data_IF_117255170054
#
_entry.id   IF_117255170054
#
_cell.length_a   1.000
_cell.length_b   1.000
_cell.length_c   1.000
_cell.angle_alpha   90.00
_cell.angle_beta   90.00
_cell.angle_gamma   90.00
#
_symmetry.space_group_name_H-M   'P 1'
#
loop_
_entity.id
_entity.type
_entity.pdbx_description
1 polymer ?
#
# COMPACT_ATOMS: atom_id res chain seq x y z
N UNK A 1 4.83 -5.61 -34.00
CA UNK A 1 5.23 -7.22 -33.64
C UNK A 1 4.28 -7.91 -33.33
N UNK A 2 3.67 -8.98 -33.44
CA UNK A 2 2.42 -9.77 -33.31
C UNK A 2 2.90 -10.62 -32.14
N UNK A 3 2.07 -10.14 -30.87
CA UNK A 3 2.57 -11.10 -29.74
C UNK A 3 1.45 -12.30 -29.36
N UNK A 4 2.12 -13.46 -30.26
CA UNK A 4 1.55 -14.80 -30.45
C UNK A 4 2.51 -15.55 -30.49
N UNK A 5 2.39 -16.89 -30.17
CA UNK A 5 3.28 -18.29 -30.18
C UNK A 5 2.37 -19.47 -30.20
N UNK A 6 1.81 -20.07 -31.53
CA UNK A 6 1.11 -20.97 -31.81
C UNK A 6 1.55 -22.30 -31.38
N UNK A 7 2.84 -22.73 -30.93
CA UNK A 7 3.37 -23.36 -30.99
C UNK A 7 3.24 -23.81 -29.05
N UNK A 8 3.98 -22.49 -28.11
CA UNK A 8 3.52 -22.45 -26.90
C UNK A 8 1.70 -22.98 -26.80
N UNK A 9 1.09 -22.50 -27.56
CA UNK A 9 -1.23 -22.40 -26.69
C UNK A 9 -1.38 -23.92 -27.35
N UNK A 10 -0.33 -24.19 -28.47
CA UNK A 10 -0.67 -26.08 -28.53
C UNK A 10 0.24 -26.71 -27.68
N UNK A 11 1.65 -26.54 -27.13
CA UNK A 11 2.20 -27.12 -26.81
C UNK A 11 1.26 -27.37 -25.04
N UNK A 12 1.24 -25.92 -24.17
CA UNK A 12 0.21 -26.32 -22.86
C UNK A 12 -0.85 -27.05 -23.31
N UNK A 13 -1.54 -26.60 -24.17
CA UNK A 13 -3.20 -27.52 -24.43
C UNK A 13 -2.42 -29.60 -24.36
N UNK A 14 -1.26 -29.59 -25.48
CA UNK A 14 -0.89 -30.99 -25.64
C UNK A 14 -0.66 -31.19 -24.19
N UNK A 15 -0.17 -30.64 -23.18
CA UNK A 15 0.67 -30.94 -21.84
C UNK A 15 -0.37 -31.49 -21.08
N UNK A 16 -1.79 -30.55 -20.98
CA UNK A 16 -2.48 -30.40 -20.41
C UNK A 16 -3.54 -31.75 -20.62
N UNK A 17 -3.74 -32.28 -21.78
CA UNK A 17 -4.76 -33.15 -22.56
C UNK A 17 -3.99 -34.64 -22.13
N UNK A 18 -2.72 -34.76 -21.92
CA UNK A 18 -1.79 -35.69 -22.10
C UNK A 18 -1.97 -36.06 -20.15
N UNK A 19 -1.69 -35.11 -19.47
CA UNK A 19 -1.54 -35.16 -17.49
C UNK A 19 -2.76 -35.27 -16.86
N UNK A 20 -3.71 -35.16 -17.67
CA UNK A 20 -5.06 -34.64 -16.86
C UNK A 20 -5.85 -33.70 -16.21
N UNK A 21 -6.87 -34.06 -16.08
CA UNK A 21 -7.18 -32.63 -14.88
C UNK A 21 -6.64 -32.48 -14.07
N UNK A 22 -6.21 -32.93 -13.43
CA UNK A 22 -4.81 -32.50 -12.31
C UNK A 22 -3.76 -31.22 -12.80
N UNK A 23 -3.17 -31.48 -14.47
CA UNK A 23 -2.24 -30.51 -14.37
C UNK A 23 -3.16 -29.23 -14.95
N UNK A 24 -4.50 -29.92 -15.98
CA UNK A 24 -5.43 -28.57 -16.37
C UNK A 24 -5.71 -27.66 -14.68
N UNK A 25 -5.81 -27.92 -14.12
CA UNK A 25 -6.08 -27.04 -12.41
C UNK A 25 -5.29 -26.34 -12.18
N UNK A 26 -3.86 -27.02 -12.24
CA UNK A 26 -2.32 -26.21 -11.71
C UNK A 26 -2.00 -25.00 -12.86
N UNK A 27 -2.61 -24.89 -14.33
CA UNK A 27 -2.62 -23.73 -15.08
C UNK A 27 -3.82 -23.21 -15.48
N UNK A 28 -4.73 -23.62 -15.12
CA UNK A 28 -6.68 -22.93 -15.01
C UNK A 28 -5.84 -21.47 -14.09
N UNK A 29 -4.89 -21.74 -13.02
CA UNK A 29 -4.63 -20.45 -12.15
C UNK A 29 -4.03 -19.73 -12.40
N UNK A 30 -3.18 -19.86 -13.60
CA UNK A 30 -1.94 -19.25 -14.25
C UNK A 30 -2.56 -18.57 -15.70
N UNK A 31 -3.57 -18.93 -16.14
CA UNK A 31 -4.34 -19.19 -17.87
C UNK A 31 -5.62 -18.93 -17.87
N UNK A 32 -6.12 -18.02 -18.04
CA UNK A 32 -7.17 -17.86 -18.26
C UNK A 32 -7.92 -18.53 -19.91
N UNK A 33 -9.26 -18.06 -20.45
CA UNK A 33 -9.21 -18.35 -21.86
C UNK A 33 -9.03 -17.41 -22.84
N UNK A 34 -8.93 -15.46 -22.45
CA UNK A 34 -8.93 -14.51 -22.86
C UNK A 34 -6.67 -15.05 -23.11
N UNK A 35 -5.91 -15.38 -22.52
CA UNK A 35 -4.68 -15.26 -22.76
C UNK A 35 -4.34 -16.28 -24.27
N UNK A 36 -5.17 -16.93 -24.60
CA UNK A 36 -5.30 -17.63 -25.90
C UNK A 36 -4.76 -16.25 -26.86
N UNK A 37 -4.29 -16.60 -27.68
CA UNK A 37 -4.67 -15.43 -29.43
C UNK A 37 -5.31 -16.46 -30.49
N UNK A 38 -4.90 -17.75 -30.24
CA UNK A 38 -6.42 -18.41 -31.25
C UNK A 38 -7.18 -19.02 -30.66
N UNK A 39 -7.65 -18.86 -31.50
CA UNK A 39 -9.69 -18.98 -31.36
C UNK A 39 -9.86 -20.43 -30.77
N UNK A 40 -9.36 -21.16 -31.46
CA UNK A 40 -9.53 -22.59 -31.48
C UNK A 40 -8.81 -23.31 -30.34
N UNK A 41 -7.89 -22.53 -29.69
CA UNK A 41 -6.95 -22.87 -28.49
C UNK A 41 -7.96 -22.86 -27.38
N UNK A 42 -8.24 -21.11 -27.46
CA UNK A 42 -9.25 -20.52 -26.70
C UNK A 42 -10.35 -21.36 -26.27
N UNK A 43 -11.16 -21.79 -27.06
CA UNK A 43 -11.68 -22.45 -27.17
C UNK A 43 -12.09 -24.23 -26.60
N UNK A 44 -10.77 -24.83 -26.86
CA UNK A 44 -10.16 -25.71 -26.46
C UNK A 44 -10.24 -25.60 -24.82
N UNK A 45 -9.06 -24.73 -24.27
CA UNK A 45 -8.76 -24.37 -23.35
C UNK A 45 -10.05 -24.15 -22.34
N UNK A 46 -11.19 -23.86 -22.81
CA UNK A 46 -12.70 -23.44 -22.05
C UNK A 46 -13.63 -24.85 -22.09
N UNK A 47 -13.06 -25.14 -22.97
CA UNK A 47 -14.18 -26.97 -23.18
C UNK A 47 -13.27 -27.85 -21.57
N UNK A 48 -11.93 -27.81 -21.61
CA UNK A 48 -11.20 -28.69 -20.65
C UNK A 48 -11.64 -28.01 -19.23
N UNK A 49 -12.20 -26.28 -19.27
CA UNK A 49 -12.69 -25.95 -18.01
C UNK A 49 -14.12 -26.34 -17.90
N UNK A 50 -14.59 -26.45 -18.41
CA UNK A 50 -16.21 -27.01 -18.36
C UNK A 50 -16.42 -28.58 -18.33
N UNK A 51 -15.37 -28.89 -19.05
CA UNK A 51 -15.34 -30.54 -18.55
C UNK A 51 -14.99 -30.93 -17.11
N UNK A 52 -13.77 -30.38 -16.45
CA UNK A 52 -13.26 -30.02 -15.26
C UNK A 52 -14.80 -29.95 -14.12
N UNK A 53 -15.57 -28.93 -14.54
CA UNK A 53 -16.53 -28.27 -13.45
C UNK A 53 -18.03 -29.92 -13.48
N UNK A 54 -18.15 -30.41 -14.93
CA UNK A 54 -18.94 -30.90 -14.59
C UNK A 54 -18.79 -32.78 -14.22
N UNK A 55 -17.17 -32.55 -14.21
CA UNK A 55 -16.67 -34.06 -14.09
C UNK A 55 -16.13 -34.49 -12.49
N UNK A 56 -15.56 -33.75 -11.60
CA UNK A 56 -14.63 -33.59 -10.65
C UNK A 56 -13.77 -34.24 -10.60
N UNK A 57 -12.87 -33.74 -10.91
CA UNK A 57 -11.55 -33.62 -10.75
C UNK A 57 -10.47 -34.76 -10.14
N UNK A 58 -10.44 -35.74 -10.96
CA UNK A 58 -9.76 -36.94 -10.90
C UNK A 58 -10.05 -38.10 -12.43
N UNK A 59 -10.35 -37.21 -13.50
CA UNK A 59 -10.27 -38.16 -14.40
C UNK A 59 -9.26 -37.47 -15.36
N UNK A 60 -8.72 -38.37 -16.64
CA UNK A 60 -8.36 -38.12 -17.85
C UNK A 60 -9.41 -37.64 -18.86
N UNK A 61 -8.72 -36.67 -19.73
CA UNK A 61 -9.53 -35.60 -20.78
C UNK A 61 -9.94 -36.73 -21.48
N UNK A 62 -11.87 -36.99 -21.80
CA UNK A 62 -11.84 -37.39 -22.77
C UNK A 62 -11.96 -36.94 -23.97
N UNK A 63 -11.53 -37.19 -25.37
CA UNK A 63 -11.47 -36.65 -26.36
C UNK A 63 -12.69 -36.42 -26.97
N UNK A 64 -13.55 -37.19 -27.29
CA UNK A 64 -15.03 -37.06 -27.57
C UNK A 64 -15.97 -35.90 -27.09
N UNK A 65 -15.95 -36.00 -25.82
CA UNK A 65 -16.67 -35.31 -24.43
C UNK A 65 -16.05 -33.96 -24.70
N UNK A 66 -14.60 -33.60 -24.67
CA UNK A 66 -14.02 -32.30 -25.38
C UNK A 66 -14.61 -31.73 -26.45
N UNK A 67 -14.18 -32.86 -27.67
CA UNK A 67 -14.64 -32.73 -29.13
C UNK A 67 -16.37 -32.08 -29.09
N UNK A 68 -17.61 -32.80 -28.30
CA UNK A 68 -18.66 -32.16 -28.54
C UNK A 68 -19.06 -31.21 -27.56
N UNK A 69 -18.01 -30.39 -26.62
CA UNK A 69 -18.09 -29.09 -25.76
C UNK A 69 -17.69 -27.73 -26.75
N UNK A 70 -16.94 -28.20 -27.45
CA UNK A 70 -16.16 -27.64 -28.33
C UNK A 70 -17.36 -27.15 -29.63
N UNK A 71 -17.90 -28.19 -30.31
CA UNK A 71 -18.60 -28.05 -30.96
C UNK A 71 -20.04 -27.56 -31.10
N UNK A 72 -20.67 -27.36 -29.28
CA UNK A 72 -21.95 -26.73 -28.92
C UNK A 72 -21.33 -25.35 -28.94
N UNK A 73 -20.35 -25.06 -29.24
CA UNK A 73 -19.77 -23.43 -28.76
C UNK A 73 -20.13 -23.13 -30.39
N UNK A 74 -18.95 -23.70 -31.71
CA UNK A 74 -19.28 -22.99 -32.51
C UNK A 74 -18.66 -24.56 -33.55
N UNK A 75 -19.53 -24.30 -34.91
CA UNK A 75 -18.83 -25.18 -35.79
C UNK A 75 -17.84 -24.99 -36.25
N UNK A 76 -17.47 -23.41 -36.28
CA UNK A 76 -16.14 -22.95 -36.85
C UNK A 76 -14.80 -23.40 -36.38
N UNK A 77 -15.17 -23.89 -34.97
CA UNK A 77 -13.74 -24.05 -33.84
C UNK A 77 -13.57 -25.63 -33.86
N UNK A 78 -14.53 -26.32 -34.72
CA UNK A 78 -13.92 -27.67 -34.78
C UNK A 78 -12.96 -28.25 -35.96
N UNK A 79 -11.92 -28.21 -35.27
CA UNK A 79 -10.73 -29.50 -35.89
C UNK A 79 -11.07 -30.63 -35.63
N UNK A 80 -10.76 -31.29 -36.61
CA UNK A 80 -11.20 -32.76 -36.52
C UNK A 80 -10.87 -33.32 -35.17
N UNK A 81 -11.92 -34.53 -34.70
CA UNK A 81 -11.22 -35.50 -33.20
C UNK A 81 -10.04 -36.02 -33.71
N UNK A 82 -9.64 -35.93 -34.68
CA UNK A 82 -8.00 -36.24 -34.95
C UNK A 82 -6.77 -35.62 -34.28
N UNK A 83 -7.38 -34.22 -34.57
CA UNK A 83 -6.43 -32.97 -34.20
C UNK A 83 -6.17 -32.73 -32.62
N UNK A 84 -7.39 -33.15 -31.97
CA UNK A 84 -7.75 -33.15 -30.67
C UNK A 84 -6.84 -34.37 -30.05
N UNK A 85 -7.07 -35.86 -30.83
CA UNK A 85 -6.14 -36.81 -30.13
C UNK A 85 -4.65 -37.21 -30.21
N UNK A 86 -4.29 -36.33 -31.51
CA UNK A 86 -3.19 -35.90 -31.69
C UNK A 86 -2.54 -34.74 -30.85
N UNK A 87 -2.80 -33.80 -30.37
CA UNK A 87 -2.81 -32.96 -29.37
C UNK A 87 -2.17 -33.71 -28.27
N UNK A 88 -3.09 -34.95 -27.69
CA UNK A 88 -2.89 -35.67 -26.62
C UNK A 88 -2.20 -36.63 -26.07
N UNK A 89 -1.23 -37.35 -27.38
CA UNK A 89 -0.34 -37.95 -28.31
C UNK A 89 0.57 -37.23 -28.07
N UNK A 90 1.01 -36.03 -28.10
CA UNK A 90 2.10 -35.22 -28.54
C UNK A 90 3.25 -35.03 -26.85
N UNK A 91 3.74 -35.88 -27.00
CA UNK A 91 4.82 -35.89 -25.13
C UNK A 91 5.62 -34.80 -24.89
N UNK A 92 5.01 -33.65 -24.22
CA UNK A 92 5.61 -32.02 -23.76
C UNK A 92 6.43 -32.65 -22.27
N UNK A 93 7.72 -32.37 -21.93
CA UNK A 93 8.47 -32.25 -20.80
C UNK A 93 7.97 -31.19 -19.36
N UNK A 94 7.06 -32.08 -18.54
CA UNK A 94 6.74 -30.77 -17.24
C UNK A 94 7.70 -29.48 -17.42
N UNK A 95 9.00 -29.50 -17.11
CA UNK A 95 9.49 -28.41 -16.96
C UNK A 95 9.37 -27.58 -17.64
N UNK A 96 9.17 -27.73 -19.49
CA UNK A 96 9.18 -26.66 -20.49
C UNK A 96 7.51 -26.47 -20.76
N UNK A 97 6.39 -26.78 -19.62
CA UNK A 97 5.13 -26.24 -19.75
C UNK A 97 5.01 -25.16 -19.31
N UNK A 98 5.65 -25.08 -17.80
CA UNK A 98 5.90 -23.75 -17.10
C UNK A 98 6.50 -22.70 -17.62
N UNK A 99 7.13 -22.57 -18.73
CA UNK A 99 7.53 -21.93 -19.75
C UNK A 99 6.56 -21.07 -20.77
N UNK A 100 6.21 -22.35 -21.29
CA UNK A 100 5.35 -22.12 -21.97
C UNK A 100 3.72 -21.33 -21.54
N UNK A 101 3.27 -21.88 -20.31
CA UNK A 101 2.63 -21.32 -19.87
C UNK A 101 2.86 -19.59 -19.47
N UNK A 102 4.04 -19.81 -19.06
CA UNK A 102 4.81 -17.65 -18.77
C UNK A 102 4.69 -17.15 -20.06
N UNK A 103 5.03 -17.86 -21.49
CA UNK A 103 5.11 -17.05 -22.26
C UNK A 103 3.51 -16.61 -23.01
N UNK A 104 2.79 -17.22 -22.91
CA UNK A 104 1.53 -17.21 -23.37
C UNK A 104 0.72 -16.17 -22.29
N UNK A 105 1.61 -16.08 -21.20
CA UNK A 105 1.14 -14.86 -20.15
C UNK A 105 1.46 -13.44 -20.42
N UNK A 106 2.81 -13.59 -21.23
CA UNK A 106 3.45 -12.73 -21.02
C UNK A 106 3.45 -11.99 -22.68
N UNK A 107 2.74 -12.51 -23.68
CA UNK A 107 2.04 -12.16 -24.67
C UNK A 107 0.71 -11.77 -24.81
N UNK A 108 -0.52 -12.31 -23.54
CA UNK A 108 -1.50 -11.73 -23.49
C UNK A 108 -0.50 -10.75 -22.86
N UNK A 109 -0.62 -10.15 -22.25
CA UNK A 109 0.11 -8.77 -21.38
C UNK A 109 0.07 -7.67 -22.39
N UNK A 110 1.05 -8.49 -23.15
CA UNK A 110 1.34 -7.33 -24.36
C UNK A 110 0.82 -7.00 -24.94
N UNK A 111 -0.46 -7.95 -26.00
CA UNK A 111 -1.96 -7.61 -26.91
C UNK A 111 -2.28 -6.49 -25.98
N UNK A 112 -2.82 -6.97 -24.17
CA UNK A 112 -3.41 -5.74 -23.72
C UNK A 112 -3.20 -4.93 -23.46
N UNK A 113 -1.74 -4.49 -22.93
CA UNK A 113 -0.83 -3.14 -23.10
C UNK A 113 -1.40 -2.50 -24.36
N UNK A 114 -0.77 -2.88 -25.87
CA UNK A 114 -1.33 -2.98 -27.25
C UNK A 114 -2.44 -1.83 -27.47
N UNK A 115 -3.96 -2.86 -26.46
CA UNK A 115 -5.08 -2.49 -27.01
C UNK A 115 -5.24 -1.20 -26.29
N UNK A 116 -4.90 -1.08 -24.55
CA UNK A 116 -4.76 -0.03 -24.00
C UNK A 116 -3.79 1.07 -24.35
N UNK A 117 -3.06 1.21 -25.21
CA UNK A 117 -2.13 2.29 -25.90
C UNK A 117 -3.31 2.71 -26.95
N UNK A 118 -3.87 1.65 -27.97
CA UNK A 118 -4.74 2.31 -28.69
C UNK A 118 -5.65 2.94 -28.83
N UNK A 119 -6.58 2.71 -27.44
CA UNK A 119 -7.67 3.33 -27.06
C UNK A 119 -7.61 4.50 -26.18
N UNK A 120 -6.01 4.80 -25.73
CA UNK A 120 -5.55 5.86 -24.65
C UNK A 120 -5.35 6.88 -26.11
N UNK A 121 -4.92 6.53 -27.68
CA UNK A 121 -4.70 7.36 -29.28
C UNK A 121 -5.70 7.98 -29.25
N UNK A 122 -6.76 7.04 -29.38
CA UNK A 122 -8.07 7.43 -29.84
C UNK A 122 -8.52 8.39 -29.07
N UNK A 123 -8.82 8.05 -27.90
CA UNK A 123 -9.54 9.06 -26.86
C UNK A 123 -8.58 10.44 -26.97
N UNK A 124 -6.96 10.54 -27.16
CA UNK A 124 -6.43 11.96 -27.14
C UNK A 124 -7.12 12.42 -28.31
N UNK A 125 -6.65 11.85 -29.71
CA UNK A 125 -7.63 12.26 -31.21
C UNK A 125 -9.20 12.80 -30.60
N UNK A 126 -9.69 11.92 -30.29
CA UNK A 126 -11.73 12.25 -30.27
C UNK A 126 -12.12 13.29 -28.95
N UNK A 127 -11.41 13.08 -27.99
CA UNK A 127 -11.69 13.85 -26.99
C UNK A 127 -11.77 15.49 -26.47
N UNK A 128 -13.24 16.31 -26.43
CA UNK A 128 -12.78 17.63 -26.26
C UNK A 128 -12.58 18.29 -24.35
N UNK A 129 -11.80 16.92 -23.95
CA UNK A 129 -11.51 16.55 -22.18
C UNK A 129 -10.33 17.84 -22.26
N UNK A 130 -9.91 18.20 -21.06
CA UNK A 130 -8.90 18.93 -20.76
C UNK A 130 -7.60 18.68 -20.77
N UNK A 131 -5.84 18.73 -21.18
CA UNK A 131 -5.07 17.75 -20.91
C UNK A 131 -4.71 17.21 -19.65
N UNK A 132 -4.96 17.47 -18.76
CA UNK A 132 -5.44 17.03 -17.27
C UNK A 132 -6.83 16.10 -16.65
N UNK A 133 -7.67 16.69 -17.52
CA UNK A 133 -8.32 15.64 -17.50
C UNK A 133 -8.26 13.99 -18.10
N UNK A 134 -7.78 14.45 -19.19
CA UNK A 134 -7.20 13.51 -19.98
C UNK A 134 -5.80 12.54 -19.21
N UNK A 135 -4.68 13.21 -18.59
CA UNK A 135 -3.95 12.27 -17.70
C UNK A 135 -4.69 11.68 -16.96
N UNK A 136 -5.60 12.36 -16.10
CA UNK A 136 -6.04 11.23 -14.69
C UNK A 136 -6.70 10.22 -15.66
N UNK A 137 -7.71 9.85 -16.66
CA UNK A 137 -8.17 8.88 -17.68
C UNK A 137 -6.86 8.05 -17.98
N UNK A 138 -6.03 8.50 -18.25
CA UNK A 138 -4.90 7.35 -18.90
C UNK A 138 -4.43 6.93 -17.90
N UNK A 139 -3.96 7.40 -16.46
CA UNK A 139 -3.89 7.04 -15.38
C UNK A 139 -4.60 6.00 -14.92
N UNK A 140 -5.79 6.01 -14.82
CA UNK A 140 -6.72 4.85 -14.24
C UNK A 140 -6.74 3.71 -15.26
N UNK A 141 -6.58 4.04 -16.83
CA UNK A 141 -6.59 3.16 -17.94
C UNK A 141 -5.58 2.33 -17.54
N UNK A 142 -3.95 2.77 -17.17
CA UNK A 142 -3.07 2.10 -16.97
C UNK A 142 -3.02 1.09 -15.74
N UNK A 143 -3.70 1.65 -14.70
CA UNK A 143 -3.82 1.11 -13.43
C UNK A 143 -5.02 -0.12 -13.77
N UNK A 144 -5.62 -0.02 -14.46
CA UNK A 144 -6.78 -1.45 -14.57
C UNK A 144 -6.48 -2.19 -15.39
N UNK A 145 -5.55 -1.91 -16.45
CA UNK A 145 -5.06 -3.18 -17.48
C UNK A 145 -3.95 -3.68 -16.39
N UNK A 146 -3.22 -3.53 -15.09
CA UNK A 146 -2.18 -3.65 -14.25
C UNK A 146 -3.35 -5.34 -13.25
N UNK A 147 -4.50 -4.96 -13.53
CA UNK A 147 -5.66 -5.72 -12.51
C UNK A 147 -5.62 -7.00 -13.65
N UNK A 148 -4.92 -7.96 -13.24
CA UNK A 148 -5.16 -9.48 -13.86
C UNK A 148 -6.64 -9.94 -12.90
N UNK A 149 -7.95 -9.64 -13.43
CA UNK A 149 -8.70 -9.46 -12.67
C UNK A 149 -9.77 -10.60 -12.77
N UNK A 150 -9.07 -11.68 -12.90
CA UNK A 150 -9.04 -13.34 -13.03
C UNK A 150 -8.46 -14.05 -12.44
N UNK A 151 -7.34 -14.11 -11.74
CA UNK A 151 -6.87 -14.53 -10.75
C UNK A 151 -7.84 -14.28 -9.35
N UNK A 152 -8.23 -15.45 -8.76
CA UNK A 152 -8.80 -15.45 -7.73
C UNK A 152 -7.68 -15.37 -6.86
N UNK A 153 -7.89 -14.22 -6.29
CA UNK A 153 -7.22 -13.41 -5.58
C UNK A 153 -7.34 -13.99 -3.90
N UNK A 154 -6.85 -15.40 -3.80
CA UNK A 154 -7.56 -16.65 -2.81
C UNK A 154 -6.21 -17.40 -2.77
N UNK A 155 -5.01 -17.15 -1.97
CA UNK A 155 -4.11 -18.25 -2.09
C UNK A 155 -4.64 -19.05 -1.11
N UNK A 156 -3.61 -20.22 -1.42
CA UNK A 156 -4.02 -21.56 -0.97
C UNK A 156 -3.41 -21.44 0.86
N UNK A 157 -4.38 -21.55 2.09
CA UNK A 157 -3.80 -21.17 3.41
C UNK A 157 -2.69 -22.09 3.84
N UNK A 158 -2.57 -23.46 3.32
CA UNK A 158 -1.37 -23.73 3.91
C UNK A 158 -0.06 -23.48 2.89
N UNK A 159 -0.19 -22.28 1.67
CA UNK A 159 0.70 -21.89 1.38
C UNK A 159 1.20 -20.72 1.83
N UNK A 160 0.19 -20.11 2.30
CA UNK A 160 0.35 -18.57 3.36
C UNK A 160 1.07 -19.32 4.83
N UNK A 161 0.62 -20.40 5.02
CA UNK A 161 1.39 -20.54 6.84
C UNK A 161 2.81 -21.27 6.47
N UNK A 162 2.93 -21.80 5.02
CA UNK A 162 4.43 -22.12 5.11
C UNK A 162 5.47 -20.81 5.02
N UNK A 163 4.93 -20.27 4.23
CA UNK A 163 5.52 -18.46 4.11
C UNK A 163 6.01 -17.93 5.41
N UNK A 164 4.48 -18.01 6.16
CA UNK A 164 4.88 -17.30 7.57
C UNK A 164 5.19 -17.82 8.24
N UNK A 165 5.43 -19.32 8.73
CA UNK A 165 6.45 -19.87 9.35
C UNK A 165 8.04 -20.26 8.92
N UNK A 166 7.92 -19.46 7.58
CA UNK A 166 9.39 -19.13 7.06
C UNK A 166 10.10 -18.23 7.62
N UNK A 167 9.23 -17.10 7.79
CA UNK A 167 9.43 -15.70 8.16
C UNK A 167 9.38 -15.58 9.63
N UNK A 168 9.03 -16.29 10.20
CA UNK A 168 8.81 -16.63 11.95
C UNK A 168 11.04 -16.82 12.38
N UNK A 169 11.01 -18.04 11.48
CA UNK A 169 12.54 -18.62 11.61
C UNK A 169 13.72 -17.93 10.51
N UNK A 170 13.50 -17.33 9.94
CA UNK A 170 14.22 -16.51 9.10
C UNK A 170 14.08 -15.23 9.41
N UNK A 171 14.96 -14.84 11.06
CA UNK A 171 15.01 -14.06 11.95
C UNK A 171 16.19 -12.90 10.74
N UNK A 172 15.52 -12.60 9.64
CA UNK A 172 15.74 -11.38 8.81
C UNK A 172 15.65 -9.90 9.18
N UNK A 173 16.29 -9.36 9.89
CA UNK A 173 16.30 -8.10 10.71
C UNK A 173 15.84 -7.04 9.56
N UNK A 174 15.52 -7.12 8.08
CA UNK A 174 15.24 -6.94 7.08
C UNK A 174 13.40 -6.38 6.65
N UNK A 175 13.14 -7.99 7.38
CA UNK A 175 11.70 -8.06 7.78
C UNK A 175 11.18 -7.87 8.94
N UNK A 176 11.81 -6.81 9.82
CA UNK A 176 10.83 -6.70 10.95
C UNK A 176 9.11 -5.67 10.44
N UNK A 177 8.60 -6.86 10.63
CA UNK A 177 6.75 -5.98 10.53
C UNK A 177 6.71 -5.01 11.90
N UNK A 178 7.20 -5.13 12.58
CA UNK A 178 6.66 -4.42 13.98
C UNK A 178 7.77 -3.06 13.87
N UNK A 179 7.97 -1.88 14.44
CA UNK A 179 8.66 -0.67 14.32
C UNK A 179 7.98 0.12 15.58
N UNK A 180 8.97 0.16 16.66
CA UNK A 180 8.70 1.12 17.67
C UNK A 180 8.67 2.46 17.25
N UNK A 181 7.48 2.92 18.36
CA UNK A 181 7.00 4.79 18.23
C UNK A 181 8.35 5.24 18.33
N UNK A 182 9.13 4.69 19.54
CA UNK A 182 9.91 5.62 20.24
C UNK A 182 9.48 6.04 21.56
N UNK A 183 8.08 5.74 21.82
CA UNK A 183 7.83 6.28 23.41
C UNK A 183 7.39 5.36 23.88
N UNK A 184 8.14 4.18 24.99
CA UNK A 184 8.53 3.02 25.94
C UNK A 184 6.87 2.42 25.99
N UNK A 185 6.33 3.57 26.82
CA UNK A 185 4.93 3.38 27.59
C UNK A 185 3.99 2.85 26.17
N UNK A 186 4.19 3.49 24.84
CA UNK A 186 3.07 3.17 24.02
C UNK A 186 3.55 1.85 23.34
N UNK A 187 4.87 1.29 23.10
CA UNK A 187 5.43 0.37 21.89
C UNK A 187 4.85 -0.38 23.34
N UNK A 188 5.06 -0.80 24.52
CA UNK A 188 4.77 -1.66 25.18
C UNK A 188 2.55 -1.85 24.71
N UNK A 189 2.10 -1.05 25.31
CA UNK A 189 0.99 -0.71 24.88
C UNK A 189 0.22 -1.38 23.58
N UNK A 190 1.38 -1.35 22.18
CA UNK A 190 1.43 -1.33 21.16
C UNK A 190 1.92 -2.87 20.48
N UNK A 191 2.19 -4.04 21.77
CA UNK A 191 3.08 -5.38 21.79
C UNK A 191 4.05 -4.72 20.59
N UNK A 192 4.74 -3.90 21.17
CA UNK A 192 6.44 -3.50 20.40
C UNK A 192 6.00 -2.39 19.08
N UNK A 193 5.44 -1.91 18.96
CA UNK A 193 5.23 -0.96 17.95
C UNK A 193 3.93 -0.75 16.83
N UNK A 194 4.46 0.01 15.72
CA UNK A 194 3.46 -0.37 14.31
C UNK A 194 3.74 -1.16 13.46
N UNK A 195 2.94 -1.74 12.91
CA UNK A 195 2.68 -2.57 12.22
C UNK A 195 2.67 -1.83 10.39
N UNK A 196 3.72 -2.72 9.48
CA UNK A 196 3.54 -2.19 8.08
C UNK A 196 2.03 -2.52 7.45
N UNK A 197 1.69 -2.55 6.49
CA UNK A 197 0.17 -2.21 6.35
C UNK A 197 -0.67 -2.17 6.48
N UNK A 198 -0.69 -0.91 7.63
CA UNK A 198 -1.59 -0.47 8.58
C UNK A 198 -1.90 1.13 8.07
N UNK A 199 -3.19 1.25 8.50
CA UNK A 199 -3.67 2.52 8.68
C UNK A 199 -3.62 3.11 10.08
N UNK A 200 -2.70 4.04 10.51
CA UNK A 200 -2.70 4.35 11.99
C UNK A 200 -3.31 6.14 11.73
N UNK A 201 -4.36 6.27 12.43
CA UNK A 201 -4.90 7.87 12.55
C UNK A 201 -4.47 8.33 14.41
N UNK A 202 -3.98 9.63 13.56
CA UNK A 202 -3.67 9.74 15.26
C UNK A 202 -4.28 11.50 15.15
N UNK A 203 -5.13 11.38 16.25
CA UNK A 203 -5.96 12.55 16.41
C UNK A 203 -5.84 13.65 17.64
N UNK A 204 -6.02 14.97 17.54
CA UNK A 204 -6.19 15.88 18.64
C UNK A 204 -7.04 17.26 17.95
N UNK A 205 -7.25 18.12 19.23
CA UNK A 205 -7.78 19.20 18.74
C UNK A 205 -6.72 20.39 18.41
N UNK A 206 -6.55 21.15 17.91
CA UNK A 206 -5.71 21.78 16.96
C UNK A 206 -4.68 22.45 18.49
N UNK A 207 -3.20 22.30 18.42
CA UNK A 207 -2.52 23.13 19.29
C UNK A 207 -2.07 22.00 20.02
N UNK A 208 -2.32 20.97 20.03
CA UNK A 208 -2.26 20.11 21.18
C UNK A 208 -1.12 19.10 20.93
N UNK A 209 -0.50 19.24 19.42
CA UNK A 209 0.51 18.32 19.30
C UNK A 209 0.47 17.09 18.10
N UNK A 210 -0.61 17.19 17.44
CA UNK A 210 -0.85 15.93 16.77
C UNK A 210 0.37 15.60 15.82
N UNK A 211 0.97 16.68 15.07
CA UNK A 211 2.03 17.03 13.98
C UNK A 211 3.35 16.63 14.55
N UNK A 212 3.28 17.46 15.93
CA UNK A 212 4.68 16.45 16.91
C UNK A 212 4.68 15.19 17.16
N UNK A 213 3.66 14.76 17.19
CA UNK A 213 3.67 13.26 17.39
C UNK A 213 3.77 12.48 16.35
N UNK A 214 3.41 12.65 15.39
CA UNK A 214 3.61 12.36 14.08
C UNK A 214 4.90 11.96 13.35
N UNK A 215 5.52 13.61 13.48
CA UNK A 215 7.02 13.70 13.30
C UNK A 215 7.91 13.10 14.19
N UNK A 216 7.75 12.48 15.48
CA UNK A 216 8.61 11.87 16.65
C UNK A 216 8.09 10.22 16.31
N UNK A 217 6.84 9.97 16.04
CA UNK A 217 7.06 8.38 15.65
C UNK A 217 8.12 8.26 14.28
N UNK A 218 7.82 9.35 13.21
CA UNK A 218 8.35 9.36 11.62
C UNK A 218 10.04 9.25 11.74
N UNK A 219 10.68 9.99 13.02
CA UNK A 219 11.82 10.49 13.04
C UNK A 219 11.91 8.92 13.69
N UNK A 220 11.50 8.52 14.82
CA UNK A 220 11.77 7.13 15.43
C UNK A 220 12.24 6.19 14.61
N UNK A 221 11.05 6.07 13.50
CA UNK A 221 11.04 5.38 12.51
C UNK A 221 12.46 5.08 11.63
N UNK A 222 12.77 6.44 11.10
CA UNK A 222 14.10 6.71 10.18
C UNK A 222 15.11 6.16 11.32
N UNK A 223 15.15 5.97 12.19
CA UNK A 223 16.35 5.70 13.10
C UNK A 223 15.87 4.18 13.13
N UNK A 224 15.24 3.56 13.41
CA UNK A 224 15.13 2.41 13.65
C UNK A 224 14.94 1.06 12.56
N UNK A 225 14.24 1.77 11.27
CA UNK A 225 13.91 0.95 10.55
C UNK A 225 15.61 0.49 9.56
N UNK A 226 15.68 -1.29 9.84
CA UNK A 226 16.84 -1.16 8.70
C UNK A 226 16.76 -1.24 7.38
N UNK A 227 15.59 -0.90 6.86
CA UNK A 227 15.24 -0.90 5.77
C UNK A 227 15.90 0.71 4.82
N UNK A 228 16.54 0.18 3.63
CA UNK A 228 16.56 1.61 2.93
C UNK A 228 15.42 2.89 2.38
N UNK A 229 14.72 2.24 2.38
CA UNK A 229 13.39 2.59 2.20
C UNK A 229 13.26 3.81 2.26
N UNK A 230 13.06 4.75 1.82
CA UNK A 230 12.40 6.39 2.12
C UNK A 230 11.00 6.32 2.62
N UNK A 231 10.89 7.22 3.99
CA UNK A 231 9.80 7.69 4.66
C UNK A 231 9.63 8.80 3.57
N UNK A 232 8.01 9.38 3.57
CA UNK A 232 7.30 10.12 2.38
C UNK A 232 6.26 11.24 3.50
N UNK A 233 6.62 12.34 4.13
CA UNK A 233 5.84 13.28 4.27
C UNK A 233 4.76 13.81 2.97
N UNK A 234 3.30 13.41 3.31
CA UNK A 234 2.90 14.44 2.61
C UNK A 234 1.91 15.51 3.33
N UNK A 235 2.55 16.86 3.33
CA UNK A 235 2.22 18.55 4.41
C UNK A 235 1.38 19.15 3.51
N UNK A 236 -0.26 18.61 4.40
CA UNK A 236 -0.86 19.69 3.45
C UNK A 236 -1.36 21.20 4.21
N UNK A 237 -1.04 21.32 5.21
CA UNK A 237 -1.01 22.30 5.97
C UNK A 237 0.16 23.32 6.06
N UNK A 238 1.44 22.64 6.17
CA UNK A 238 2.44 23.36 6.17
C UNK A 238 3.53 23.10 4.98
N UNK A 239 4.51 24.05 4.54
CA UNK A 239 5.55 23.95 3.99
C UNK A 239 6.57 23.27 4.19
N UNK A 240 7.28 22.31 3.37
CA UNK A 240 8.60 21.76 3.88
C UNK A 240 9.73 22.16 4.51
N UNK A 241 9.79 23.39 4.36
CA UNK A 241 10.73 24.10 5.51
C UNK A 241 10.75 24.24 7.28
N UNK A 242 9.09 24.66 7.13
CA UNK A 242 7.97 24.62 8.61
C UNK A 242 8.15 22.93 9.14
N UNK A 243 7.97 21.98 8.01
CA UNK A 243 8.25 20.63 8.81
C UNK A 243 9.42 20.21 9.06
N UNK A 244 10.34 20.27 8.41
CA UNK A 244 12.18 19.68 8.72
C UNK A 244 12.51 20.59 10.12
N UNK A 245 11.87 22.54 9.69
CA UNK A 245 12.10 23.14 11.07
C UNK A 245 11.80 22.62 12.66
N UNK A 246 10.17 22.05 12.90
CA UNK A 246 9.50 21.28 13.80
C UNK A 246 10.32 19.85 13.91
N UNK A 247 10.88 19.41 13.17
CA UNK A 247 11.99 18.05 12.89
C UNK A 247 12.97 18.13 14.44
N UNK A 248 14.03 19.11 13.46
CA UNK A 248 14.83 19.64 13.76
C UNK A 248 15.07 19.95 15.16
N UNK A 249 14.24 20.87 15.31
CA UNK A 249 13.88 21.41 17.13
C UNK A 249 13.23 20.40 17.85
N UNK A 250 12.78 19.33 17.17
CA UNK A 250 12.38 18.32 18.46
C UNK A 250 13.68 17.25 18.53
N UNK A 251 14.67 17.57 18.07
CA UNK A 251 16.35 16.99 17.84
C UNK A 251 17.36 17.72 18.64
N UNK A 252 16.85 19.22 18.64
CA UNK A 252 17.87 19.65 19.41
C UNK A 252 17.22 20.54 20.78
N UNK A 253 16.04 20.19 21.34
CA UNK A 253 15.55 21.04 22.24
C UNK A 253 15.21 22.44 21.97
N UNK A 254 15.34 22.69 20.64
CA UNK A 254 15.22 24.42 20.63
C UNK A 254 13.77 24.49 20.08
N UNK A 255 13.54 25.55 20.65
CA UNK A 255 12.30 26.31 20.00
C UNK A 255 12.16 26.88 18.36
N UNK A 256 10.97 26.86 17.74
CA UNK A 256 11.39 27.64 16.24
C UNK A 256 11.63 28.63 16.28
N UNK A 257 11.18 29.36 17.44
CA UNK A 257 11.57 31.21 17.46
C UNK A 257 13.25 31.28 17.56
N UNK A 258 13.83 30.24 18.38
CA UNK A 258 15.08 30.51 18.78
C UNK A 258 16.00 29.73 17.19
N UNK A 259 15.16 29.11 16.37
CA UNK A 259 15.97 28.43 15.06
C UNK A 259 15.85 29.48 14.01
N UNK A 260 14.77 30.72 14.31
CA UNK A 260 14.09 31.43 13.11
C UNK A 260 14.99 33.18 13.65
N UNK A 261 15.38 33.44 14.71
CA UNK A 261 15.45 34.74 15.32
C UNK A 261 16.82 35.25 15.37
N UNK A 262 17.75 34.02 15.69
CA UNK A 262 19.04 34.66 15.98
C UNK A 262 19.79 33.55 15.30
N UNK A 263 21.23 33.74 14.37
CA UNK A 263 21.64 33.50 13.59
C UNK A 263 23.42 33.26 14.63
N UNK A 264 22.97 34.60 15.23
CA UNK A 264 24.10 34.79 16.35
C UNK A 264 24.09 33.91 17.47
N UNK A 265 22.76 33.75 18.24
CA UNK A 265 22.53 32.54 19.01
C UNK A 265 22.43 31.17 19.02
N UNK A 266 22.63 30.95 17.67
CA UNK A 266 22.24 29.28 16.87
C UNK A 266 23.77 28.75 17.11
N UNK A 267 25.08 30.03 17.23
CA UNK A 267 26.70 29.83 16.81
C UNK A 267 26.75 28.30 18.08
N UNK A 268 26.67 28.13 18.77
CA UNK A 268 26.84 26.94 19.54
C UNK A 268 25.86 25.39 19.09
N UNK A 269 24.78 25.62 18.30
CA UNK A 269 24.15 24.53 18.19
C UNK A 269 24.28 24.20 17.12
N UNK A 270 24.87 24.86 15.81
CA UNK A 270 24.88 24.85 14.75
C UNK A 270 25.64 22.92 14.71
N UNK A 271 26.45 22.60 15.27
CA UNK A 271 27.55 21.45 14.93
C UNK A 271 26.37 20.38 15.44
N UNK A 272 25.22 20.56 16.59
CA UNK A 272 24.16 19.40 17.18
C UNK A 272 22.69 19.23 15.76
N UNK A 273 22.78 20.86 15.20
CA UNK A 273 22.01 21.01 13.97
C UNK A 273 22.15 20.09 12.92
N UNK A 274 23.54 20.69 12.39
CA UNK A 274 24.25 19.57 11.40
C UNK A 274 24.20 18.26 11.23
N UNK A 275 24.95 17.69 12.78
CA UNK A 275 25.08 16.40 13.16
C UNK A 275 23.85 15.91 12.98
N UNK A 276 22.78 15.94 13.47
CA UNK A 276 21.19 15.57 13.50
C UNK A 276 20.37 15.54 12.10
N UNK A 277 20.61 17.06 11.63
CA UNK A 277 20.55 16.75 10.12
C UNK A 277 21.20 15.65 9.26
N UNK A 278 22.76 15.41 9.26
CA UNK A 278 23.30 14.16 8.82
C UNK A 278 22.84 12.82 8.92
N UNK A 279 22.53 12.81 10.60
CA UNK A 279 22.07 11.44 11.14
C UNK A 279 20.90 11.08 10.68
N UNK A 280 19.71 11.99 10.80
CA UNK A 280 18.33 11.56 9.98
C UNK A 280 18.29 11.40 8.63
N UNK A 281 18.72 12.74 7.82
CA UNK A 281 18.69 12.61 6.41
C UNK A 281 19.64 12.65 5.50
N UNK A 282 20.63 11.85 5.67
CA UNK A 282 21.66 11.10 5.05
C UNK A 282 21.59 10.39 4.32
N UNK A 283 22.18 9.97 3.51
CA UNK A 283 22.00 8.57 2.38
C UNK A 283 22.93 7.52 3.18
N UNK A 284 22.58 6.83 3.93
CA UNK A 284 23.19 5.38 4.30
C UNK A 284 23.67 4.82 2.66
N UNK A 285 24.68 4.73 2.56
CA UNK A 285 24.93 4.02 0.51
C UNK A 285 24.77 4.55 -0.54
N UNK A 286 24.52 6.00 -0.39
CA UNK A 286 24.92 7.01 -1.61
C UNK A 286 23.35 6.81 -2.50
N UNK A 287 22.70 6.05 -2.23
CA UNK A 287 21.64 6.08 -3.50
C UNK A 287 20.32 6.60 -2.88
N UNK A 288 19.63 6.55 -1.80
CA UNK A 288 18.71 6.49 -1.66
C UNK A 288 18.23 7.63 -0.25
N UNK A 289 17.56 9.09 -0.94
CA UNK A 289 16.85 9.58 0.27
C UNK A 289 16.20 8.87 1.46
N UNK A 290 16.42 9.15 2.77
CA UNK A 290 15.70 8.72 3.62
C UNK A 290 14.10 9.19 3.81
N UNK A 291 14.08 10.81 3.70
CA UNK A 291 13.07 11.36 3.98
C UNK A 291 12.99 12.04 2.41
N UNK A 292 11.34 12.11 2.08
CA UNK A 292 11.11 12.81 1.30
C UNK A 292 9.63 13.68 1.68
N UNK A 293 9.29 14.66 1.09
CA UNK A 293 8.71 15.74 1.62
C UNK A 293 8.01 15.92 -0.02
N UNK A 294 6.44 16.27 0.50
CA UNK A 294 5.36 16.89 -0.81
C UNK A 294 4.71 17.71 0.74
N UNK A 295 4.66 19.03 -0.08
CA UNK A 295 3.43 20.34 0.17
C UNK A 295 2.65 20.70 -0.63
N UNK A 296 2.66 19.63 -1.76
CA UNK A 296 1.37 20.30 -2.33
C UNK A 296 0.12 20.26 -2.07
N UNK A 297 -0.74 21.41 -1.84
CA UNK A 297 -1.81 21.79 -1.13
C UNK A 297 -3.16 21.42 -2.23
N UNK A 298 -2.91 20.73 -3.17
CA UNK A 298 -4.29 19.91 -3.29
C UNK A 298 -3.98 18.58 -4.00
N UNK A 299 -3.66 17.70 -3.35
CA UNK A 299 -2.80 16.34 -3.37
C UNK A 299 -4.31 15.40 -3.24
N UNK A 300 -4.59 14.90 -4.31
CA UNK A 300 -5.54 13.50 -4.57
C UNK A 300 -5.10 12.32 -3.82
N UNK A 301 -5.71 11.23 -3.27
CA UNK A 301 -5.10 10.02 -3.53
C UNK A 301 -4.42 9.96 -5.01
N UNK A 302 -4.83 10.03 -5.54
CA UNK A 302 -4.73 9.71 -7.03
C UNK A 302 -3.13 9.99 -7.35
N UNK A 303 -3.00 11.14 -7.08
CA UNK A 303 -1.51 12.34 -7.04
C UNK A 303 -0.72 11.22 -5.97
N UNK A 304 -1.01 11.14 -4.56
CA UNK A 304 -0.01 10.27 -3.61
C UNK A 304 0.01 8.81 -4.17
N UNK A 305 -1.05 7.99 -4.98
CA UNK A 305 -0.20 6.75 -4.98
C UNK A 305 0.65 6.93 -6.50
N UNK A 306 0.34 7.84 -7.28
CA UNK A 306 1.54 7.59 -8.36
C UNK A 306 2.88 8.31 -8.16
N UNK A 307 3.19 9.03 -7.21
CA UNK A 307 4.14 9.88 -6.36
C UNK A 307 4.75 8.41 -5.67
N UNK A 308 4.47 7.47 -4.91
CA UNK A 308 4.32 6.96 -3.98
C UNK A 308 4.95 5.46 -5.09
N UNK A 309 4.18 5.07 -5.97
CA UNK A 309 4.76 4.03 -7.19
C UNK A 309 6.26 4.97 -8.06
N UNK A 310 6.14 6.13 -8.44
CA UNK A 310 7.99 6.43 -8.69
C UNK A 310 8.56 6.11 -7.59
N UNK A 311 8.57 6.65 -6.36
CA UNK A 311 9.20 6.41 -5.42
C UNK A 311 9.63 4.69 -4.85
N UNK A 312 8.43 3.80 -5.21
CA UNK A 312 8.79 2.61 -5.40
C UNK A 312 9.86 1.95 -6.34
N UNK A 313 9.31 2.77 -7.61
CA UNK A 313 10.03 2.02 -8.70
C UNK A 313 11.76 2.86 -8.88
N UNK A 314 12.07 3.99 -8.27
CA UNK A 314 13.27 4.30 -7.98
C UNK A 314 14.24 3.49 -6.90
N UNK A 315 13.28 3.54 -5.44
CA UNK A 315 14.16 3.11 -4.25
C UNK A 315 13.77 2.01 -3.79
N UNK A 316 13.09 0.98 -4.51
CA UNK A 316 12.66 -0.59 -4.38
C UNK A 316 11.90 -0.67 -3.07
N UNK A 317 10.97 0.20 -2.69
CA UNK A 317 9.54 0.23 -1.95
C UNK A 317 9.57 1.93 -1.22
N UNK A 318 8.43 2.01 0.10
CA UNK A 318 8.88 2.61 0.66
C UNK A 318 8.04 2.33 2.41
N UNK A 319 9.11 3.13 3.29
CA UNK A 319 9.55 2.72 4.57
C UNK A 319 7.99 2.88 5.60
N UNK A 320 7.80 4.50 5.53
CA UNK A 320 6.55 4.74 5.89
C UNK A 320 5.74 6.08 5.22
N UNK A 321 4.43 6.60 5.79
CA UNK A 321 3.53 7.12 4.75
C UNK A 321 3.11 8.29 5.74
N UNK A 322 3.50 9.52 5.93
CA UNK A 322 2.63 10.46 6.78
C UNK A 322 2.33 11.69 6.02
N UNK A 323 0.70 11.53 6.59
CA UNK A 323 -0.39 12.37 5.90
C UNK A 323 -0.96 13.61 6.91
N UNK A 324 -0.46 14.67 6.80
CA UNK A 324 -1.03 15.95 7.74
C UNK A 324 -1.59 16.66 6.89
N UNK A 325 -2.84 17.24 6.82
CA UNK A 325 -3.95 16.60 7.90
C UNK A 325 -4.91 15.65 6.66
N UNK A 326 -5.26 14.46 7.07
CA UNK A 326 -6.94 13.77 6.31
C UNK A 326 -7.78 14.92 5.61
N UNK A 327 -8.52 15.78 6.75
CA UNK A 327 -9.78 16.56 6.28
C UNK A 327 -9.13 17.52 5.40
N UNK A 328 -7.82 17.91 4.90
CA UNK A 328 -7.48 18.55 3.65
C UNK A 328 -7.70 18.72 2.56
N UNK A 329 -7.59 16.94 2.61
CA UNK A 329 -7.54 16.56 0.94
C UNK A 329 -8.77 17.09 0.11
N UNK A 330 -8.68 16.60 -1.19
CA UNK A 330 -9.81 17.42 -1.88
C UNK A 330 -11.00 16.53 -1.98
N UNK A 331 -12.11 16.91 -1.84
CA UNK A 331 -13.54 16.28 -1.63
C UNK A 331 -14.31 16.97 -2.79
N UNK A 332 -15.30 16.16 -3.26
CA UNK A 332 -16.35 16.60 -4.41
C UNK A 332 -17.07 17.12 -3.57
N UNK A 333 -17.48 18.52 -3.79
CA UNK A 333 -18.22 19.20 -3.08
C UNK A 333 -19.95 18.55 -3.21
N UNK A 334 -20.11 17.96 -4.32
CA UNK A 334 -21.29 17.15 -4.26
C UNK A 334 -21.81 16.03 -3.64
N UNK A 335 -20.80 15.58 -2.67
CA UNK A 335 -20.83 14.28 -1.66
C UNK A 335 -20.83 15.25 -0.21
N UNK A 336 -21.27 14.12 0.85
CA UNK A 336 -21.26 14.65 2.12
C UNK A 336 -20.06 14.18 2.46
N UNK A 337 -19.46 15.06 3.27
CA UNK A 337 -17.94 15.55 3.46
C UNK A 337 -17.45 13.93 4.57
N UNK A 338 -18.32 13.28 5.12
CA UNK A 338 -18.00 11.93 6.08
C UNK A 338 -18.25 10.74 5.10
N UNK A 339 -18.94 11.15 4.08
CA UNK A 339 -19.10 9.96 3.07
C UNK A 339 -17.38 9.79 2.10
N UNK A 340 -17.13 11.39 1.97
CA UNK A 340 -15.76 11.53 1.11
C UNK A 340 -14.50 11.24 2.08
N UNK A 341 -14.64 11.92 2.99
CA UNK A 341 -13.72 11.22 3.96
C UNK A 341 -13.19 9.60 4.08
N UNK A 342 -14.42 8.89 4.41
CA UNK A 342 -14.49 7.74 4.13
C UNK A 342 -14.21 7.12 3.03
N UNK A 343 -14.32 7.65 1.43
CA UNK A 343 -13.43 7.37 0.85
C UNK A 343 -12.09 7.48 0.63
N UNK A 344 -11.19 8.30 1.05
CA UNK A 344 -10.23 8.68 1.39
C UNK A 344 -9.54 7.86 2.63
N UNK A 345 -10.32 7.66 3.62
CA UNK A 345 -9.88 6.68 4.84
C UNK A 345 -9.69 5.17 4.10
N UNK A 346 -10.59 4.69 3.59
CA UNK A 346 -10.25 3.25 2.92
C UNK A 346 -9.18 3.78 1.75
N UNK A 347 -8.86 4.35 0.62
CA UNK A 347 -7.59 4.75 -0.41
C UNK A 347 -6.85 4.85 0.51
N UNK A 348 -6.28 5.19 1.65
CA UNK A 348 -4.84 4.91 2.53
C UNK A 348 -4.88 3.84 2.66
N UNK A 349 -5.98 3.13 3.46
CA UNK A 349 -5.87 1.72 3.75
C UNK A 349 -4.91 0.97 2.40
N UNK A 350 -5.43 1.57 1.31
CA UNK A 350 -5.64 0.38 0.10
C UNK A 350 -3.77 0.90 0.13
N UNK A 351 -3.46 2.04 -0.08
CA UNK A 351 -2.10 2.64 -0.32
C UNK A 351 -1.03 1.71 0.77
N UNK A 352 -1.28 1.98 1.87
CA UNK A 352 -0.77 0.91 3.13
C UNK A 352 -0.77 -0.39 2.69
N UNK A 353 -1.32 -1.28 2.40
CA UNK A 353 -1.73 -2.43 2.08
C UNK A 353 -0.31 -2.47 0.40
N UNK A 354 -0.91 -1.52 -0.35
CA UNK A 354 0.20 -1.67 -1.96
C UNK A 354 1.40 -1.63 -2.03
N UNK A 355 2.09 -0.56 -1.01
CA UNK A 355 3.13 0.13 -0.40
C UNK A 355 4.10 -0.75 0.24
N UNK A 356 3.31 -1.60 0.71
CA UNK A 356 3.96 -2.55 1.89
C UNK A 356 4.00 -1.81 3.46
N UNK A 357 3.87 -0.58 3.40
CA UNK A 357 4.11 0.32 5.04
C UNK A 357 3.14 1.07 5.48
N UNK A 358 3.66 1.12 6.80
CA UNK A 358 2.48 1.77 7.87
C UNK A 358 2.12 3.62 6.88
N UNK A 359 0.85 3.97 7.65
CA UNK A 359 0.30 4.95 6.77
C UNK A 359 0.05 5.79 8.35
N UNK A 360 0.20 6.58 8.32
CA UNK A 360 0.25 7.94 9.30
C UNK A 360 -0.23 8.77 9.25
N UNK A 361 -2.21 8.63 9.30
CA UNK A 361 -3.50 9.92 8.78
C UNK A 361 -3.55 10.59 10.07
N UNK A 362 -2.89 11.84 10.30
CA UNK A 362 -3.27 12.73 11.07
C UNK A 362 -4.48 13.53 10.91
N UNK A 363 -5.54 13.82 11.63
CA UNK A 363 -6.89 14.23 11.58
C UNK A 363 -7.41 14.96 12.96
N UNK A 364 -8.33 16.04 12.59
CA UNK A 364 -8.76 17.02 13.54
C UNK A 364 -9.99 16.72 14.45
N UNK A 365 -10.04 16.43 15.85
CA UNK A 365 -10.97 16.10 16.39
C UNK A 365 -12.13 17.00 16.56
N UNK A 366 -13.60 16.68 16.59
CA UNK A 366 -14.65 17.69 16.71
C UNK A 366 -14.60 18.73 18.65
N UNK A 367 -15.15 19.30 18.54
CA UNK A 367 -14.95 20.64 19.69
C UNK A 367 -16.05 19.99 20.97
N UNK A 368 -17.08 18.46 20.55
CA UNK A 368 -17.43 18.02 21.81
C UNK A 368 -16.51 17.54 22.74
N UNK A 369 -15.33 17.29 22.41
CA UNK A 369 -13.89 16.17 23.10
C UNK A 369 -13.87 17.71 24.13
N UNK A 370 -13.99 18.66 24.32
CA UNK A 370 -13.53 19.96 25.40
C UNK A 370 -14.86 20.02 26.18
N UNK A 371 -15.96 19.55 25.86
CA UNK A 371 -17.49 19.71 26.95
C UNK A 371 -17.27 18.08 27.79
N UNK A 372 -16.66 16.92 27.44
CA UNK A 372 -16.75 15.57 28.26
C UNK A 372 -16.15 16.04 29.23
N UNK A 373 -16.86 16.27 30.23
CA UNK A 373 -15.89 17.11 32.05
C UNK A 373 -15.09 15.18 32.34
N UNK A 374 -13.65 15.32 32.10
CA UNK A 374 -12.76 14.49 32.08
C UNK A 374 -12.57 12.92 31.83
N UNK A 375 -13.73 13.14 31.23
CA UNK A 375 -13.90 11.60 29.40
C UNK A 375 -12.81 11.57 29.15
N UNK A 376 -11.82 10.37 28.93
CA UNK A 376 -11.51 9.73 27.72
C UNK A 376 -11.96 10.30 26.19
N UNK A 377 -11.22 10.32 25.53
CA UNK A 377 -11.75 10.63 24.37
C UNK A 377 -11.91 9.43 23.45
N UNK A 378 -13.02 9.40 22.28
CA UNK A 378 -13.52 8.52 21.65
C UNK A 378 -13.26 8.20 20.04
N UNK A 379 -12.91 7.35 19.60
CA UNK A 379 -13.00 7.15 17.87
C UNK A 379 -14.11 8.17 17.03
N UNK A 380 -15.38 8.52 17.74
CA UNK A 380 -16.65 9.39 16.81
C UNK A 380 -16.14 10.54 17.34
N UNK A 381 -15.09 11.09 18.05
CA UNK A 381 -15.01 12.13 18.30
C UNK A 381 -13.71 12.49 17.08
N UNK A 382 -13.54 11.98 16.22
CA UNK A 382 -12.93 12.66 15.13
C UNK A 382 -14.18 12.71 14.00
N UNK A 383 -13.67 14.36 13.74
CA UNK A 383 -14.69 14.66 12.74
C UNK A 383 -15.15 13.94 11.27
N UNK A 384 -16.67 13.88 11.09
CA UNK A 384 -17.16 12.71 10.01
C UNK A 384 -16.55 11.26 9.87
N UNK A 385 -16.56 10.96 11.33
CA UNK A 385 -15.74 9.94 11.32
C UNK A 385 -15.55 8.05 11.32
N UNK A 386 -17.25 7.86 10.85
CA UNK A 386 -17.60 6.67 10.91
C UNK A 386 -17.12 5.54 9.77
N UNK A 387 -16.89 6.01 9.36
CA UNK A 387 -15.74 5.30 7.90
C UNK A 387 -14.59 5.28 8.39
N UNK A 388 -13.91 6.21 9.44
CA UNK A 388 -12.71 6.42 9.63
C UNK A 388 -12.37 5.12 10.87
N UNK A 389 -13.39 5.57 11.70
CA UNK A 389 -12.96 4.34 12.68
C UNK A 389 -12.88 2.59 11.77
N UNK A 390 -13.97 2.43 11.34
CA UNK A 390 -13.75 0.96 10.43
C UNK A 390 -12.80 0.81 10.02
N UNK A 391 -12.22 1.61 9.13
CA UNK A 391 -10.72 1.72 8.17
C UNK A 391 -9.58 1.05 8.55
N UNK A 392 -9.49 1.95 9.77
CA UNK A 392 -8.11 2.21 10.66
C UNK A 392 -7.90 0.87 11.24
N UNK A 393 -6.49 0.43 11.43
CA UNK A 393 -5.87 -0.42 12.22
C UNK A 393 -5.92 0.12 13.77
N UNK A 394 -5.40 1.46 13.66
CA UNK A 394 -4.57 1.56 15.30
C UNK A 394 -5.66 3.60 15.22
N UNK A 395 -5.87 3.80 16.23
CA UNK A 395 -6.23 5.10 16.68
C UNK A 395 -5.72 5.26 18.03
N UNK A 396 -5.09 6.51 17.96
CA UNK A 396 -4.18 7.36 18.73
C UNK A 396 -5.29 8.71 18.97
N UNK A 397 -5.75 8.91 20.16
CA UNK A 397 -6.12 10.18 20.54
C UNK A 397 -5.22 10.93 21.63
N UNK A 398 -5.03 12.41 21.31
CA UNK A 398 -3.89 12.97 22.39
C UNK A 398 -4.78 13.93 23.23
N UNK A 399 -5.02 13.74 24.08
CA UNK A 399 -4.89 15.01 25.14
C UNK A 399 -3.86 15.77 26.17
N UNK A 400 -3.94 16.90 26.51
CA UNK A 400 -2.71 17.77 27.23
C UNK A 400 -3.29 19.11 27.71
N UNK A 401 -3.09 18.81 29.08
CA UNK A 401 -2.90 19.85 29.96
C UNK A 401 -1.15 20.37 30.64
N UNK A 402 -1.20 21.64 29.76
CA UNK A 402 0.48 22.30 29.84
C UNK A 402 1.16 21.20 29.47
N UNK A 403 1.77 20.42 30.15
CA UNK A 403 3.08 19.97 29.65
C UNK A 403 2.97 18.37 29.89
N UNK A 404 1.72 18.13 30.35
CA UNK A 404 1.16 16.75 30.45
C UNK A 404 0.40 16.19 29.68
N UNK A 405 0.74 15.12 28.74
CA UNK A 405 0.34 14.75 27.63
C UNK A 405 -0.66 13.28 28.07
N UNK A 406 -1.56 12.62 27.49
CA UNK A 406 -2.09 11.86 27.56
C UNK A 406 -2.22 10.95 26.20
N UNK A 407 -1.64 9.86 25.91
CA UNK A 407 -2.16 9.09 24.41
C UNK A 407 -3.13 8.19 24.39
N UNK A 408 -4.23 8.42 23.93
CA UNK A 408 -5.27 7.10 24.18
C UNK A 408 -5.23 6.28 23.05
N UNK A 409 -4.79 5.06 23.05
CA UNK A 409 -5.17 4.22 22.21
C UNK A 409 -6.54 3.56 21.96
N UNK A 410 -7.85 4.01 21.34
CA UNK A 410 -9.02 3.89 21.62
C UNK A 410 -9.19 3.02 20.73
N UNK A 411 -8.76 2.25 19.49
CA UNK A 411 -8.88 1.10 19.01
C UNK A 411 -7.50 0.42 18.38
N UNK A 412 -7.15 -0.75 18.65
CA UNK A 412 -5.76 -1.33 17.83
C UNK A 412 -6.34 -2.41 17.53
N UNK A 413 -6.57 -3.07 16.33
CA UNK A 413 -6.80 -4.23 15.60
C UNK A 413 -5.68 -5.56 16.32
N UNK A 414 -4.44 -4.85 16.50
CA UNK A 414 -3.46 -6.15 16.29
C UNK A 414 -2.88 -5.91 17.98
N UNK A 415 -3.65 -5.64 18.83
CA UNK A 415 -3.28 -5.36 20.36
C UNK A 415 -4.40 -4.48 21.44
N UNK A 416 -3.70 -4.55 22.44
CA UNK A 416 -4.65 -3.74 23.44
C UNK A 416 -5.02 -2.27 23.21
N UNK A 417 -6.13 -1.85 23.76
CA UNK A 417 -6.44 -0.38 23.87
C UNK A 417 -6.59 0.18 25.25
N UNK A 418 -6.55 1.65 25.85
CA UNK A 418 -5.68 1.62 26.91
C UNK A 418 -5.33 3.45 26.89
N UNK A 419 -4.69 3.64 27.56
CA UNK A 419 -4.12 5.26 27.97
C UNK A 419 -2.68 5.02 28.43
N UNK A 420 -1.83 6.30 27.77
CA UNK A 420 -0.36 6.17 28.38
C UNK A 420 -0.17 7.12 28.31
N UNK A 421 0.42 7.86 29.91
CA UNK A 421 1.00 9.26 29.93
C UNK A 421 2.15 9.45 29.17
N UNK A 422 2.51 10.90 28.92
CA UNK A 422 3.88 11.10 28.63
C UNK A 422 3.79 12.64 28.30
N UNK A 423 5.20 13.00 28.60
CA UNK A 423 5.30 14.50 28.91
C UNK A 423 5.31 14.94 27.32
N UNK A 424 4.93 16.72 26.80
CA UNK A 424 5.19 17.20 25.95
C UNK A 424 5.85 18.72 26.40
N UNK A 425 7.11 18.72 25.55
CA UNK A 425 8.08 19.88 25.66
C UNK A 425 7.45 20.71 24.27
N UNK A 426 6.30 21.58 24.81
CA UNK A 426 6.10 22.58 23.80
C UNK A 426 6.64 23.43 22.55
N UNK A 427 8.31 23.92 23.38
CA UNK A 427 9.20 24.19 22.67
C UNK A 427 9.91 23.36 21.90
N UNK A 428 10.09 22.23 22.19
CA UNK A 428 11.22 21.34 21.39
C UNK A 428 9.96 20.41 20.87
N UNK A 429 8.96 20.62 20.73
CA UNK A 429 7.54 19.78 19.66
C UNK A 429 7.97 18.67 20.02
N UNK A 430 8.34 17.79 20.96
CA UNK A 430 8.94 16.79 21.46
C UNK A 430 7.53 16.07 22.63
N UNK A 431 7.39 14.59 22.24
CA UNK A 431 6.76 14.09 23.34
C UNK A 431 7.87 12.41 23.70
N UNK A 432 7.75 12.70 25.29
CA UNK A 432 8.74 12.15 26.10
C UNK A 432 8.26 11.11 27.31
N UNK A 433 8.97 9.95 27.28
CA UNK A 433 8.36 8.98 28.79
C UNK A 433 8.67 9.96 29.65
N UNK A 434 9.78 10.65 30.05
CA UNK A 434 10.06 10.82 31.32
C UNK A 434 9.32 12.09 31.90
N UNK A 435 9.28 12.36 32.52
CA UNK A 435 8.67 13.81 33.13
C UNK A 435 10.13 14.41 33.89
N UNK A 436 10.46 15.40 32.97
CA UNK A 436 11.37 16.50 32.70
C UNK A 436 10.71 17.12 33.96
N UNK A 437 11.69 16.96 35.12
CA UNK A 437 11.67 17.81 36.23
C UNK A 437 12.36 19.09 35.65
N UNK A 438 11.51 20.23 35.47
CA UNK A 438 11.95 21.60 35.67
C UNK A 438 13.16 21.68 36.64
N UNK A 439 14.31 21.91 36.09
CA UNK A 439 15.53 22.55 36.97
C UNK A 439 14.98 23.73 37.33
N UNK A 440 13.73 24.37 37.70
CA UNK A 440 14.06 25.67 37.81
C UNK A 440 15.58 26.10 38.36
N UNK A 441 16.32 27.22 37.76
CA UNK A 441 17.50 27.55 38.34
C UNK A 441 17.51 27.91 39.73
N UNK A 442 18.06 27.43 40.58
CA UNK A 442 18.87 28.16 41.91
C UNK A 442 20.04 28.51 41.66
#
# INVERSE_FOLDING_TARGET
MKFYDANAEKAILSYVLHEGTKAFCKYRAKLSVSDFYYEVCAALWDSCNQFVIEHQTESEFDTVSLYNLMKQKSEDYVSSLKDIAELKESKIIGTAADEYASLIKENSRKRQLQTTLSSMQNMVEESNDTSEQLKAKLCQMLVSTNNDSNVLNCEDALEVAIRFIKSLRDHDDEKSLIFPTGINRLDVLLEGGIRNDTLNIIGARPGIGKSALGSNILINLLKTMPTLKPCVIFSLEMNNEQVIQRILSSFCGLSGTEMTQNSRMLGSHWHEIIAHSTECFSRKDGNAPRLLMCDKSNLSLSDMSSMLSDINQRYGGVGAIMLDYLQLMPTDVRIPKAIALGEISRGLKEIARAFHAPVFALCQLNREVENSKGGAPKASNIKDSGSIEQDADLIILITREKSEATLHVVKNRNGSTGSVECNFNGNACLFSNEKQYDYEYL
#
